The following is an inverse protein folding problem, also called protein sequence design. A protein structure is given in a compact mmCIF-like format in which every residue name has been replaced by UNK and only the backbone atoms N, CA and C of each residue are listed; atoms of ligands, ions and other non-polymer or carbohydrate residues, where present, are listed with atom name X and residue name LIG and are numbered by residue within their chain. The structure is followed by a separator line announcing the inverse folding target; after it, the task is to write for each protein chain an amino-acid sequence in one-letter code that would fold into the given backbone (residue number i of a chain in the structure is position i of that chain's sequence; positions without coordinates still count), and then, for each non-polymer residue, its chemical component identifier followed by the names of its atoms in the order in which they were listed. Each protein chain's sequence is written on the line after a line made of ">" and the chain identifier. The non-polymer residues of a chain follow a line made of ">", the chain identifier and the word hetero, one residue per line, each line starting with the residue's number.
data_IF_739878218423
#
_entry.id   IF_739878218423
#
_cell.length_a   1.000
_cell.length_b   1.000
_cell.length_c   1.000
_cell.angle_alpha   90.00
_cell.angle_beta   90.00
_cell.angle_gamma   90.00
#
_symmetry.space_group_name_H-M   'P 1'
#
loop_
_entity.id
_entity.type
_entity.pdbx_description
1 polymer ?
#
# COMPACT_ATOMS: atom_id res chain seq x y z
N UNK A 1 5.80 -8.50 -18.10
CA UNK A 1 5.02 -7.84 -17.08
C UNK A 1 3.75 -6.82 -18.14
N UNK A 2 2.74 -7.68 -18.18
CA UNK A 2 1.23 -7.42 -19.00
C UNK A 2 0.79 -5.77 -18.80
N UNK A 3 0.21 -5.35 -19.26
CA UNK A 3 0.10 -4.12 -19.56
C UNK A 3 -1.22 -3.96 -18.74
N UNK A 4 -2.33 -4.89 -18.53
CA UNK A 4 -2.81 -5.57 -17.12
C UNK A 4 -2.73 -5.92 -16.30
N UNK A 5 -1.11 -5.74 -15.87
CA UNK A 5 -0.62 -5.23 -14.64
C UNK A 5 -0.62 -4.12 -13.69
N UNK A 6 -0.84 -3.36 -14.52
CA UNK A 6 -0.25 -1.80 -14.39
C UNK A 6 -1.37 -1.13 -13.22
N UNK A 7 -1.21 -0.54 -12.21
CA UNK A 7 -1.76 -0.21 -11.20
C UNK A 7 -2.47 1.39 -12.11
N UNK A 8 -3.61 1.14 -12.38
CA UNK A 8 -4.66 1.65 -13.12
C UNK A 8 -5.15 3.34 -12.18
N UNK A 9 -5.62 3.06 -10.94
CA UNK A 9 -5.51 4.21 -9.94
C UNK A 9 -5.60 4.02 -8.44
N UNK A 10 -4.69 4.51 -7.76
CA UNK A 10 -4.72 4.40 -6.33
C UNK A 10 -5.15 5.48 -5.15
N UNK A 11 -6.41 5.11 -4.78
CA UNK A 11 -7.08 6.43 -4.19
C UNK A 11 -6.68 6.29 -2.64
N UNK A 12 -6.44 7.39 -2.42
CA UNK A 12 -6.66 7.46 -0.14
C UNK A 12 -7.81 8.79 -0.12
N UNK A 13 -8.75 7.61 0.73
CA UNK A 13 -10.04 8.43 0.99
C UNK A 13 -9.87 8.79 2.51
N UNK A 14 -9.25 8.91 3.17
CA UNK A 14 -8.68 9.20 3.95
C UNK A 14 -8.42 7.78 5.18
N UNK A 15 -9.02 7.34 5.03
CA UNK A 15 -9.22 5.59 5.74
C UNK A 15 -8.83 4.20 5.05
N UNK A 16 -8.28 4.44 4.20
CA UNK A 16 -7.75 3.31 3.19
C UNK A 16 -7.24 3.30 2.17
N UNK A 17 -6.48 2.87 1.16
CA UNK A 17 -5.87 2.87 0.23
C UNK A 17 -6.45 1.63 -0.79
N UNK A 18 -7.53 2.24 -1.68
CA UNK A 18 -8.04 1.69 -2.87
C UNK A 18 -6.96 1.20 -4.23
N UNK A 19 -6.85 0.22 -4.42
CA UNK A 19 -5.74 -0.05 -5.63
C UNK A 19 -6.72 -0.70 -6.87
N UNK A 20 -6.44 -0.37 -8.18
CA UNK A 20 -7.34 -0.89 -8.92
C UNK A 20 -6.02 -1.66 -9.68
N UNK A 21 -6.51 -2.84 -10.05
CA UNK A 21 -5.37 -3.40 -11.07
C UNK A 21 -6.23 -3.83 -12.82
N UNK A 22 -6.41 -3.66 -13.37
CA UNK A 22 -7.57 -3.97 -14.16
C UNK A 22 -9.61 -3.42 -13.65
N UNK A 23 -9.76 -5.22 -13.87
CA UNK A 23 -10.86 -4.98 -13.01
C UNK A 23 -11.25 -5.60 -11.60
N UNK A 24 -10.08 -5.52 -11.03
CA UNK A 24 -9.87 -6.44 -9.70
C UNK A 24 -9.86 -4.84 -8.83
N UNK A 25 -10.22 -4.47 -7.55
CA UNK A 25 -10.34 -3.59 -6.66
C UNK A 25 -10.25 -3.98 -5.88
N UNK A 26 -8.98 -3.61 -4.94
CA UNK A 26 -8.28 -4.15 -3.98
C UNK A 26 -8.31 -2.81 -2.70
N UNK A 27 -8.91 -2.82 -1.72
CA UNK A 27 -8.73 -2.11 -0.42
C UNK A 27 -7.93 -2.88 0.71
N UNK A 28 -6.68 -1.49 1.01
CA UNK A 28 -6.07 -1.71 2.50
C UNK A 28 -5.68 -1.05 2.91
N UNK A 29 -6.55 -1.33 4.41
CA UNK A 29 -5.92 -0.30 5.86
C UNK A 29 -4.45 0.44 5.56
N UNK A 30 -4.78 1.61 5.80
CA UNK A 30 -3.15 2.14 6.06
C UNK A 30 -2.19 1.49 7.32
N UNK A 31 -2.91 1.02 8.27
CA UNK A 31 -2.14 0.43 8.80
C UNK A 31 -1.67 -0.61 8.31
N UNK A 32 -1.97 -1.41 8.01
CA UNK A 32 -1.66 -2.75 7.40
C UNK A 32 -0.51 -2.57 6.08
N UNK A 33 -0.62 -1.62 5.25
CA UNK A 33 0.15 -1.12 4.57
C UNK A 33 1.38 -0.59 5.24
N UNK A 34 1.26 0.37 6.46
CA UNK A 34 2.17 1.06 6.85
C UNK A 34 3.23 -0.22 7.67
N UNK A 35 2.77 -0.84 8.36
CA UNK A 35 3.34 -2.63 9.21
C UNK A 35 4.33 -3.08 7.59
N UNK A 36 3.80 -3.73 6.23
CA UNK A 36 4.47 -4.01 5.58
C UNK A 36 5.45 -2.81 4.93
N UNK A 37 5.33 -1.69 5.20
CA UNK A 37 6.29 -0.86 4.49
C UNK A 37 7.36 -0.14 5.48
N UNK A 38 7.04 -0.77 6.69
CA UNK A 38 8.12 -0.59 7.85
C UNK A 38 9.18 -1.51 8.29
N UNK A 39 8.33 -3.07 7.39
CA UNK A 39 8.99 -4.68 7.83
C UNK A 39 9.77 -4.80 6.43
N UNK A 40 9.49 -4.64 4.96
CA UNK A 40 10.12 -4.78 4.23
C UNK A 40 10.57 -3.96 3.43
N UNK A 41 11.42 -5.02 2.10
CA UNK A 41 12.35 -4.00 1.31
C UNK A 41 11.68 -3.51 0.28
N UNK A 42 11.74 -2.20 0.07
CA UNK A 42 10.63 -1.64 -1.01
C UNK A 42 10.38 -2.11 -2.11
N UNK A 43 11.02 -2.89 -2.97
CA UNK A 43 11.39 -3.79 -3.72
C UNK A 43 10.10 -5.40 -3.54
N UNK A 44 10.31 -5.51 -2.62
CA UNK A 44 8.76 -6.70 -1.83
C UNK A 44 8.06 -5.98 -1.62
N UNK A 45 7.87 -4.72 -1.16
CA UNK A 45 6.13 -3.88 -0.92
C UNK A 45 6.01 -3.85 -2.40
N UNK A 46 6.63 -3.13 -3.39
CA UNK A 46 6.08 -3.28 -4.91
C UNK A 46 5.75 -4.04 -5.60
N UNK A 47 6.64 -5.35 -5.47
CA UNK A 47 6.05 -6.63 -6.05
C UNK A 47 4.97 -6.98 -5.34
N UNK A 48 4.29 -7.02 -4.10
CA UNK A 48 3.53 -7.49 -3.34
C UNK A 48 2.44 -6.55 -3.79
N UNK A 49 2.06 -5.50 -3.62
CA UNK A 49 1.07 -4.26 -3.97
C UNK A 49 1.19 -3.66 -5.06
N UNK A 50 2.20 -3.93 -5.73
CA UNK A 50 2.07 -3.11 -7.11
C UNK A 50 2.14 -1.98 -7.54
N UNK A 51 2.07 -1.01 -6.58
CA UNK A 51 2.15 0.48 -6.22
C UNK A 51 3.36 0.60 -5.10
N UNK A 52 3.85 1.72 -5.26
CA UNK A 52 4.76 2.20 -3.80
C UNK A 52 4.17 3.58 -3.31
N UNK A 53 4.03 3.43 -2.07
CA UNK A 53 3.37 4.27 -0.76
C UNK A 53 4.03 4.60 0.42
N UNK A 54 4.07 5.97 0.67
CA UNK A 54 5.04 6.25 2.04
C UNK A 54 3.51 6.38 2.45
N UNK A 55 3.73 5.69 4.12
CA UNK A 55 3.04 6.63 5.09
C UNK A 55 3.22 7.26 5.94
N UNK A 56 2.10 8.35 6.15
CA UNK A 56 2.55 9.76 6.99
C UNK A 56 3.45 8.79 8.53
N UNK A 57 4.73 10.31 8.92
CA UNK A 57 5.13 10.12 10.00
C UNK A 57 4.62 9.63 11.04
N UNK A 58 3.00 9.99 11.04
CA UNK A 58 2.01 9.97 12.46
C UNK A 58 1.83 8.82 12.68
N UNK A 59 1.23 7.96 11.58
CA UNK A 59 1.11 6.62 11.39
C UNK A 59 2.04 5.86 11.40
N UNK A 60 3.46 5.85 10.97
CA UNK A 60 4.80 4.94 10.95
C UNK A 60 4.89 4.99 12.34
N UNK A 61 4.39 6.21 13.46
CA UNK A 61 5.06 6.17 14.90
C UNK A 61 3.69 5.44 15.53
N UNK A 62 2.78 5.68 15.35
CA UNK A 62 1.47 4.60 15.95
C UNK A 62 1.73 3.53 15.65
N UNK A 63 2.47 2.65 14.17
CA UNK A 63 2.07 1.42 14.15
C UNK A 63 3.67 0.87 14.81
N UNK A 64 4.44 1.80 14.61
CA UNK A 64 5.68 1.23 15.55
C UNK A 64 5.61 0.77 16.96
N UNK A 65 4.74 1.53 17.50
CA UNK A 65 4.03 1.32 19.03
C UNK A 65 3.93 -0.31 19.09
N UNK A 66 2.97 -0.77 17.88
CA UNK A 66 2.47 -2.03 18.17
C UNK A 66 3.27 -3.16 17.57
N UNK A 67 3.86 -3.01 17.02
CA UNK A 67 5.26 -3.94 16.25
C UNK A 67 5.94 -4.59 17.62
#
# INVERSE_FOLDING_TARGET
>A
MDIDDLFVKVVDNGHSIIAQKGNRRHVYTKEYLTKCWLTMSNDCFFNMFGFNWVPPTSLQDRVRKTL
#
